data_IF_507112799239
#
_entry.id   IF_507112799239
#
_cell.length_a   1.000
_cell.length_b   1.000
_cell.length_c   1.000
_cell.angle_alpha   90.00
_cell.angle_beta   90.00
_cell.angle_gamma   90.00
#
_symmetry.space_group_name_H-M   'P 1'
#
loop_
_entity.id
_entity.type
_entity.pdbx_description
1 polymer ?
#
# COMPACT_ATOMS: atom_id res chain seq x y z
N UNK A 1 11.61 -28.47 -23.66
CA UNK A 1 13.03 -27.86 -23.08
C UNK A 1 12.94 -28.48 -21.64
N UNK A 2 14.33 -27.99 -20.66
CA UNK A 2 13.75 -27.65 -19.28
C UNK A 2 13.20 -26.87 -19.03
N UNK A 3 12.30 -27.00 -18.03
CA UNK A 3 11.34 -25.76 -17.00
C UNK A 3 12.58 -24.94 -16.45
N UNK A 4 12.16 -23.72 -16.61
CA UNK A 4 13.22 -22.49 -15.77
C UNK A 4 11.94 -22.53 -14.57
N UNK A 5 12.23 -21.98 -13.29
CA UNK A 5 11.85 -21.07 -12.24
C UNK A 5 13.22 -20.10 -12.19
N UNK A 6 12.22 -18.51 -12.28
CA UNK A 6 13.29 -17.57 -11.77
C UNK A 6 13.71 -17.54 -9.87
N UNK A 7 14.49 -17.56 -9.07
CA UNK A 7 14.26 -18.21 -7.96
C UNK A 7 14.47 -16.90 -6.81
N UNK A 8 14.87 -15.66 -7.63
CA UNK A 8 14.70 -14.35 -7.36
C UNK A 8 14.73 -13.49 -8.64
N UNK A 9 13.84 -12.58 -8.35
CA UNK A 9 13.26 -11.58 -9.25
C UNK A 9 13.27 -10.18 -8.82
N UNK A 10 13.10 -8.98 -10.04
CA UNK A 10 12.14 -7.54 -9.24
C UNK A 10 13.66 -7.00 -8.56
N UNK A 11 13.74 -7.03 -7.49
CA UNK A 11 14.40 -5.56 -6.68
C UNK A 11 13.55 -4.46 -7.41
N UNK A 12 12.46 -3.87 -7.10
CA UNK A 12 11.88 -2.96 -7.24
C UNK A 12 11.81 -2.49 -6.00
N UNK A 13 12.23 -1.04 -6.14
CA UNK A 13 11.77 0.04 -4.74
C UNK A 13 10.78 0.60 -4.50
N UNK A 14 10.07 0.42 -3.80
CA UNK A 14 9.03 1.20 -3.22
C UNK A 14 8.29 1.80 -1.94
N UNK A 15 7.82 2.80 -1.76
CA UNK A 15 7.32 3.36 -0.58
C UNK A 15 5.85 3.21 -0.49
N UNK A 16 5.06 2.82 -0.10
CA UNK A 16 3.71 3.03 0.14
C UNK A 16 3.62 4.42 0.46
N UNK A 17 2.34 5.04 -0.73
CA UNK A 17 1.67 6.77 -0.59
C UNK A 17 2.68 7.12 -1.06
N UNK A 18 4.20 7.53 -0.98
CA UNK A 18 5.11 8.44 -1.81
C UNK A 18 4.89 8.47 -3.32
N UNK A 19 4.58 8.94 -4.13
CA UNK A 19 4.66 9.26 -5.39
C UNK A 19 5.33 10.85 -6.03
N UNK A 20 6.67 10.03 -6.91
CA UNK A 20 7.13 11.06 -7.71
C UNK A 20 6.76 11.05 -9.06
N UNK A 21 6.50 11.97 -9.67
CA UNK A 21 5.92 12.47 -11.11
C UNK A 21 6.81 13.24 -11.80
N UNK A 22 7.17 13.08 -12.89
CA UNK A 22 6.22 12.29 -13.82
C UNK A 22 6.32 11.00 -13.83
N UNK A 23 5.45 9.94 -13.65
CA UNK A 23 5.77 8.25 -13.62
C UNK A 23 6.23 7.68 -14.13
N UNK A 24 6.30 8.27 -16.01
CA UNK A 24 6.80 7.84 -16.99
C UNK A 24 8.83 7.96 -16.97
N UNK A 25 9.32 8.72 -15.85
CA UNK A 25 10.38 8.54 -15.83
C UNK A 25 11.18 7.52 -14.80
N UNK A 26 12.13 6.99 -15.07
CA UNK A 26 12.23 5.62 -14.56
C UNK A 26 13.81 6.35 -13.82
N UNK A 27 13.94 5.72 -12.80
CA UNK A 27 15.03 5.75 -12.00
C UNK A 27 15.61 4.51 -11.24
N UNK A 28 16.93 4.75 -11.24
CA UNK A 28 17.42 3.18 -10.86
C UNK A 28 18.17 3.73 -10.18
N UNK A 29 18.09 3.69 -8.54
CA UNK A 29 19.06 4.17 -7.22
C UNK A 29 19.22 2.89 -6.55
N UNK A 30 20.96 2.78 -5.80
CA UNK A 30 21.74 3.91 -6.33
C UNK A 30 21.73 3.78 -7.66
N UNK A 31 22.28 5.01 -8.40
CA UNK A 31 22.87 4.82 -10.09
C UNK A 31 24.34 4.23 -10.38
N UNK A 32 24.92 4.12 -9.17
CA UNK A 32 26.13 3.01 -8.92
C UNK A 32 26.17 2.48 -7.28
N UNK A 33 25.86 1.15 -6.98
CA UNK A 33 26.22 0.44 -5.87
C UNK A 33 27.08 0.90 -4.93
N UNK A 34 28.62 1.52 -5.88
CA UNK A 34 29.71 1.79 -4.95
C UNK A 34 29.79 3.27 -4.83
N UNK A 35 28.42 4.06 -4.63
CA UNK A 35 28.61 5.71 -4.28
C UNK A 35 27.67 5.93 -2.94
N UNK A 36 27.38 6.79 -2.89
CA UNK A 36 26.27 7.23 -1.33
C UNK A 36 25.51 7.52 -2.59
N UNK A 37 24.10 7.36 -1.95
CA UNK A 37 22.56 7.79 -2.83
C UNK A 37 22.40 8.34 -1.72
N UNK A 38 21.98 9.83 -2.04
CA UNK A 38 20.67 10.60 -0.88
C UNK A 38 19.42 11.30 -1.96
N UNK A 39 18.56 11.12 -1.23
CA UNK A 39 17.40 12.05 -1.59
C UNK A 39 16.49 12.37 -0.15
N UNK A 40 16.12 13.29 0.08
CA UNK A 40 16.07 14.30 1.20
C UNK A 40 14.01 13.21 1.60
N UNK A 41 13.63 13.11 0.75
CA UNK A 41 12.27 12.03 1.06
C UNK A 41 12.48 10.45 1.99
N UNK A 42 13.63 10.21 1.79
CA UNK A 42 14.01 9.14 2.39
C UNK A 42 13.40 8.13 1.58
N UNK A 43 12.54 8.20 0.63
CA UNK A 43 11.34 7.32 -0.07
C UNK A 43 11.37 7.14 -1.59
N UNK A 44 11.20 5.91 -2.44
CA UNK A 44 11.03 5.26 -3.46
C UNK A 44 9.63 5.64 -3.82
N UNK A 45 9.72 6.32 -5.47
CA UNK A 45 8.32 6.14 -5.81
C UNK A 45 7.32 5.00 -5.83
N UNK A 46 5.80 4.92 -5.54
CA UNK A 46 5.56 4.11 -5.38
C UNK A 46 4.63 3.33 -6.57
N UNK A 47 4.79 3.96 -7.63
CA UNK A 47 4.45 3.72 -9.22
C UNK A 47 5.84 2.83 -9.47
N UNK A 48 5.45 1.66 -10.78
CA UNK A 48 6.73 0.64 -11.16
C UNK A 48 7.49 0.99 -11.72
N UNK A 49 8.11 2.20 -11.07
CA UNK A 49 9.40 3.40 -11.85
C UNK A 49 10.84 3.40 -11.31
N UNK A 50 10.64 2.54 -10.47
CA UNK A 50 12.41 2.60 -9.60
C UNK A 50 13.00 1.00 -9.23
N UNK A 51 13.93 0.70 -9.28
CA UNK A 51 14.41 -0.59 -9.16
C UNK A 51 16.20 -0.05 -8.88
N UNK A 52 16.73 -0.95 -8.19
CA UNK A 52 18.04 -1.22 -7.88
C UNK A 52 19.28 -1.56 -9.75
N UNK A 53 20.24 -1.43 -9.20
CA UNK A 53 20.88 -1.56 -11.05
C UNK A 53 21.29 -2.95 -11.14
N UNK A 54 21.16 -3.70 -10.27
CA UNK A 54 20.60 -5.20 -10.66
C UNK A 54 19.15 -6.27 -10.51
N UNK A 55 18.58 -5.12 -10.56
CA UNK A 55 17.22 -5.29 -10.58
C UNK A 55 16.36 -5.29 -11.85
N UNK A 56 15.33 -4.69 -11.83
CA UNK A 56 14.13 -4.47 -12.76
C UNK A 56 12.94 -3.72 -12.11
N UNK A 57 11.95 -3.99 -12.70
CA UNK A 57 10.50 -3.10 -13.01
C UNK A 57 9.85 -4.82 -12.38
N UNK A 58 8.77 -4.44 -11.55
CA UNK A 58 7.87 -5.70 -11.69
C UNK A 58 7.16 -6.18 -13.02
N UNK A 59 6.63 -4.70 -13.38
CA UNK A 59 5.58 -5.42 -15.09
C UNK A 59 7.05 -5.75 -15.57
N UNK A 60 8.36 -5.27 -16.13
CA UNK A 60 9.28 -5.35 -16.79
C UNK A 60 9.93 -7.41 -16.24
N UNK A 61 10.08 -7.82 -15.19
CA UNK A 61 10.15 -8.73 -15.09
C UNK A 61 8.81 -9.76 -15.46
N UNK A 62 7.76 -9.38 -14.73
CA UNK A 62 6.28 -10.00 -15.12
C UNK A 62 5.59 -10.43 -16.47
N UNK A 63 6.38 -9.32 -17.35
CA UNK A 63 6.26 -9.64 -19.13
C UNK A 63 7.07 -11.06 -19.50
N UNK A 64 8.05 -10.28 -19.10
CA UNK A 64 8.90 -11.78 -19.40
C UNK A 64 8.56 -12.79 -19.05
N UNK A 65 8.22 -13.35 -18.12
CA UNK A 65 7.70 -14.65 -17.55
C UNK A 65 6.96 -15.13 -18.55
N UNK A 66 5.66 -13.66 -18.43
CA UNK A 66 4.11 -14.08 -19.22
C UNK A 66 4.73 -14.82 -20.62
N UNK A 67 5.53 -14.12 -21.43
CA UNK A 67 6.09 -14.14 -22.95
C UNK A 67 6.79 -15.06 -22.91
N UNK A 68 7.61 -16.23 -21.88
CA UNK A 68 8.13 -17.13 -22.28
C UNK A 68 7.66 -18.45 -21.66
N UNK A 69 7.42 -19.48 -22.50
CA UNK A 69 6.46 -20.82 -22.20
C UNK A 69 7.53 -21.55 -21.04
N UNK A 70 8.75 -21.36 -21.34
CA UNK A 70 9.99 -22.38 -20.85
C UNK A 70 9.74 -21.84 -19.18
N UNK A 71 9.54 -20.89 -19.03
CA UNK A 71 9.39 -19.99 -17.14
C UNK A 71 8.16 -20.37 -16.99
N UNK A 72 8.46 -21.37 -15.97
CA UNK A 72 7.37 -21.72 -15.31
C UNK A 72 6.95 -20.69 -14.29
N UNK A 73 7.64 -19.93 -13.29
CA UNK A 73 7.38 -18.69 -12.83
C UNK A 73 8.19 -18.02 -12.33
N UNK A 74 7.90 -17.14 -11.07
CA UNK A 74 9.12 -16.69 -10.46
C UNK A 74 8.60 -16.35 -9.18
N UNK A 75 9.60 -16.16 -8.38
CA UNK A 75 9.75 -15.50 -6.63
C UNK A 75 10.27 -14.31 -6.69
N UNK A 76 9.46 -13.58 -6.28
CA UNK A 76 9.11 -12.08 -6.18
C UNK A 76 10.29 -11.64 -4.92
N UNK A 77 11.45 -10.77 -5.14
CA UNK A 77 12.59 -10.34 -4.14
C UNK A 77 11.74 -8.88 -4.02
N UNK A 78 11.28 -8.60 -2.90
CA UNK A 78 10.11 -9.75 -1.95
C UNK A 78 8.84 -9.15 -1.83
N UNK A 79 8.18 -10.46 -0.85
CA UNK A 79 6.98 -10.14 -0.61
C UNK A 79 6.95 -8.99 0.41
N UNK A 80 7.53 -8.96 1.54
CA UNK A 80 7.38 -7.63 2.39
C UNK A 80 8.68 -6.68 2.58
N UNK A 81 8.34 -5.75 3.24
CA UNK A 81 9.55 -5.20 3.36
C UNK A 81 10.15 -5.29 5.04
N UNK A 82 11.21 -5.74 5.38
CA UNK A 82 12.08 -6.40 6.38
C UNK A 82 13.21 -5.80 6.94
N UNK A 83 13.30 -5.53 8.18
CA UNK A 83 14.23 -4.90 8.70
C UNK A 83 15.67 -4.92 8.51
N UNK A 84 16.40 -4.04 8.01
CA UNK A 84 18.03 -4.16 7.02
C UNK A 84 17.93 -4.15 5.68
N UNK A 85 19.02 -4.21 5.01
CA UNK A 85 19.41 -3.54 3.64
C UNK A 85 17.92 -2.37 3.15
N UNK A 86 18.52 -1.24 3.81
CA UNK A 86 17.72 -0.20 3.47
C UNK A 86 17.90 0.27 1.95
N UNK A 87 18.64 -0.08 1.12
CA UNK A 87 19.12 0.43 0.25
C UNK A 87 17.74 1.09 -1.01
N UNK A 88 17.45 2.24 -1.53
CA UNK A 88 19.00 2.99 -1.54
C UNK A 88 20.12 3.65 -0.60
N UNK A 89 19.54 3.70 0.42
CA UNK A 89 19.26 5.09 1.26
C UNK A 89 20.54 4.21 2.81
N UNK A 90 21.40 5.04 3.18
CA UNK A 90 21.49 5.14 4.23
C UNK A 90 20.61 5.43 5.68
N UNK A 91 21.47 5.31 6.87
CA UNK A 91 20.61 5.89 8.27
C UNK A 91 20.10 7.33 7.89
N UNK A 92 18.61 7.51 8.26
CA UNK A 92 17.80 6.75 9.10
C UNK A 92 17.17 5.40 8.61
N UNK A 93 17.26 5.20 7.33
CA UNK A 93 16.55 3.73 6.40
C UNK A 93 17.15 2.63 7.18
N UNK A 94 16.23 2.23 7.55
CA UNK A 94 16.45 0.76 8.53
C UNK A 94 15.88 -0.35 7.90
N UNK A 95 14.88 -0.28 7.10
CA UNK A 95 14.20 -1.07 6.69
C UNK A 95 13.77 -1.31 5.19
N UNK A 96 14.10 -2.53 4.77
CA UNK A 96 14.13 -2.55 3.01
C UNK A 96 12.91 -1.65 2.42
N UNK A 97 13.09 -1.21 0.96
CA UNK A 97 12.16 -1.09 0.13
C UNK A 97 11.21 -1.78 -0.91
N UNK A 98 12.30 -3.03 -0.96
CA UNK A 98 11.69 -4.22 -1.97
C UNK A 98 10.75 -4.97 -1.60
N UNK A 99 9.75 -4.66 -1.05
CA UNK A 99 8.41 -5.46 -0.33
C UNK A 99 7.33 -4.90 -0.86
N UNK A 100 6.31 -5.34 -1.79
CA UNK A 100 5.27 -5.37 -2.25
C UNK A 100 4.07 -5.03 -1.45
N UNK A 101 4.72 -5.19 0.24
CA UNK A 101 3.85 -5.39 1.04
C UNK A 101 4.77 -3.97 2.36
N UNK A 102 4.24 -3.43 2.80
CA UNK A 102 4.90 -2.76 3.72
C UNK A 102 5.43 -3.34 5.16
N UNK A 103 6.57 -2.91 5.94
CA UNK A 103 6.87 -3.37 7.20
C UNK A 103 5.52 -3.26 8.11
N UNK A 104 4.72 -2.97 7.84
CA UNK A 104 3.15 -2.79 8.72
C UNK A 104 1.93 -3.86 8.56
N UNK A 105 2.57 -4.67 7.61
CA UNK A 105 1.47 -5.33 6.69
C UNK A 105 0.63 -4.61 5.74
N UNK A 106 1.01 -3.45 5.24
CA UNK A 106 0.00 -2.51 4.09
C UNK A 106 0.45 -2.88 2.57
N UNK A 107 -0.79 -3.39 1.75
CA UNK A 107 -0.16 -3.76 0.64
C UNK A 107 0.13 -1.90 -0.18
N UNK A 108 1.43 -2.50 -0.83
CA UNK A 108 2.15 -1.07 -1.56
C UNK A 108 1.05 -1.37 -2.97
N UNK A 109 1.05 -0.61 -3.95
CA UNK A 109 0.25 -0.20 -5.43
C UNK A 109 0.73 -1.81 -6.38
N UNK A 110 2.06 -2.16 -6.54
CA UNK A 110 2.24 -2.99 -7.72
C UNK A 110 1.60 -4.62 -6.82
N UNK A 111 1.32 -4.73 -5.38
CA UNK A 111 0.80 -5.94 -4.93
C UNK A 111 -0.49 -6.18 -6.11
N UNK A 112 -1.30 -4.85 -6.19
CA UNK A 112 -2.52 -5.33 -7.00
C UNK A 112 -2.48 -5.26 -8.56
N UNK A 113 -1.11 -5.37 -8.71
CA UNK A 113 -0.46 -5.48 -10.18
C UNK A 113 -0.39 -7.37 -9.61
N UNK A 114 0.30 -7.84 -8.89
CA UNK A 114 0.01 -8.98 -8.87
C UNK A 114 -0.38 -9.62 -8.76
N UNK A 115 -1.82 -9.23 -8.39
CA UNK A 115 -3.46 -10.04 -7.60
C UNK A 115 -4.57 -9.51 -8.42
N UNK A 116 -3.79 -8.78 -9.85
CA UNK A 116 -4.80 -8.86 -10.70
C UNK A 116 -4.42 -9.94 -12.13
N UNK A 117 -3.13 -9.99 -11.66
CA UNK A 117 -2.39 -11.10 -12.64
C UNK A 117 -2.73 -12.64 -12.06
N UNK A 118 -2.72 -12.77 -11.04
CA UNK A 118 -2.76 -14.18 -10.54
C UNK A 118 -3.73 -14.60 -9.84
N UNK A 119 -4.69 -13.85 -9.46
CA UNK A 119 -6.46 -14.18 -9.09
C UNK A 119 -7.31 -13.90 -10.07
N UNK A 120 -7.44 -14.80 -11.22
CA UNK A 120 -8.41 -15.06 -12.35
C UNK A 120 -9.74 -15.17 -11.96
N UNK A 121 -10.06 -15.38 -10.46
CA UNK A 121 -11.23 -15.81 -9.49
C UNK A 121 -11.40 -14.10 -9.29
N UNK A 122 -10.69 -13.77 -9.04
CA UNK A 122 -11.22 -12.38 -8.42
C UNK A 122 -11.33 -10.96 -9.44
N UNK A 123 -12.26 -10.28 -9.48
CA UNK A 123 -12.22 -8.89 -10.12
C UNK A 123 -11.22 -7.73 -9.58
N UNK A 124 -10.26 -7.31 -9.92
CA UNK A 124 -9.46 -6.47 -9.20
C UNK A 124 -9.62 -5.06 -10.19
N UNK A 125 -9.60 -4.27 -10.02
CA UNK A 125 -9.49 -2.88 -10.37
C UNK A 125 -9.11 -2.19 -8.75
N UNK A 126 -7.78 -1.45 -9.22
CA UNK A 126 -6.92 -0.60 -8.29
C UNK A 126 -6.35 0.57 -9.01
N UNK A 127 -7.19 1.61 -8.30
CA UNK A 127 -6.95 2.80 -9.00
C UNK A 127 -5.97 3.92 -7.68
N UNK A 128 -4.81 4.76 -8.67
CA UNK A 128 -3.79 5.14 -7.76
C UNK A 128 -3.25 6.19 -8.61
N UNK A 129 -2.01 7.61 -8.16
CA UNK A 129 -2.36 7.26 -6.03
C UNK A 129 -3.59 8.42 -5.81
N UNK A 130 -3.27 8.69 -4.53
CA UNK A 130 -4.31 9.10 -3.65
C UNK A 130 -5.04 10.41 -4.47
N UNK A 131 -6.00 11.21 -3.88
CA UNK A 131 -6.02 12.29 -4.65
C UNK A 131 -6.49 13.55 -3.49
N UNK A 132 -5.34 13.80 -3.06
CA UNK A 132 -4.99 15.06 -2.23
C UNK A 132 -3.52 15.98 -2.68
N UNK A 133 -3.62 16.53 -3.95
CA UNK A 133 -2.53 17.51 -4.04
C UNK A 133 -2.41 18.85 -4.06
N UNK A 134 -1.88 19.15 -5.16
CA UNK A 134 -1.51 20.70 -5.28
C UNK A 134 -2.82 20.94 -6.35
N UNK A 135 -3.54 22.11 -6.45
CA UNK A 135 -4.56 22.72 -7.40
C UNK A 135 -3.70 23.06 -8.87
N UNK A 136 -4.28 22.11 -9.77
CA UNK A 136 -3.68 22.52 -10.90
C UNK A 136 -2.32 21.65 -10.87
N UNK A 137 -1.39 21.12 -10.07
CA UNK A 137 -0.45 20.13 -10.24
C UNK A 137 -1.17 18.58 -11.21
N UNK A 138 -0.11 18.47 -12.50
CA UNK A 138 -0.07 17.24 -13.44
C UNK A 138 0.04 15.76 -12.53
N UNK A 139 -1.03 15.42 -12.73
CA UNK A 139 -1.22 13.78 -11.59
C UNK A 139 -1.47 12.42 -13.15
N UNK A 140 -0.32 11.62 -12.54
CA UNK A 140 -0.39 10.41 -13.38
C UNK A 140 -1.25 9.68 -12.55
N UNK A 141 -2.69 9.15 -12.86
CA UNK A 141 -3.46 8.22 -12.16
C UNK A 141 -3.30 6.91 -13.01
N UNK A 142 -2.72 5.98 -12.28
CA UNK A 142 -2.69 4.05 -12.88
C UNK A 142 -4.17 3.36 -12.55
N UNK A 143 -4.17 2.49 -13.07
CA UNK A 143 -5.46 1.46 -12.99
C UNK A 143 -4.54 0.45 -13.09
N UNK A 144 -4.76 -0.68 -11.91
CA UNK A 144 -4.09 -1.98 -12.35
C UNK A 144 -5.59 -2.80 -12.46
N UNK A 145 -5.91 -3.67 -13.16
CA UNK A 145 -6.91 -4.04 -13.67
C UNK A 145 -7.27 -5.79 -14.27
N UNK A 146 -8.09 -6.52 -14.02
CA UNK A 146 -8.25 -7.74 -14.96
C UNK A 146 -9.93 -7.93 -15.01
N UNK A 147 -10.22 -8.93 -15.59
CA UNK A 147 -11.43 -9.71 -15.59
C UNK A 147 -12.55 -8.66 -16.80
N UNK A 148 -11.77 -7.26 -17.37
CA UNK A 148 -12.11 -6.12 -18.10
C UNK A 148 -11.55 -5.85 -19.33
N UNK A 149 -12.43 -5.45 -19.98
CA UNK A 149 -11.66 -5.17 -21.49
C UNK A 149 -11.14 -3.52 -21.21
N UNK A 150 -11.41 -2.79 -20.53
CA UNK A 150 -11.21 -1.44 -20.75
C UNK A 150 -11.76 -1.17 -19.22
N UNK A 151 -10.79 0.32 -19.02
CA UNK A 151 -11.32 0.84 -18.16
C UNK A 151 -11.30 2.87 -18.43
N UNK A 152 -12.48 2.78 -18.05
CA UNK A 152 -12.69 4.65 -17.80
C UNK A 152 -12.60 5.36 -16.62
N UNK A 153 -11.82 6.47 -16.84
CA UNK A 153 -11.33 7.57 -15.90
C UNK A 153 -12.13 8.65 -15.87
N UNK A 154 -12.74 9.39 -14.87
CA UNK A 154 -13.28 10.32 -14.15
C UNK A 154 -13.03 11.25 -13.15
N UNK A 155 -13.15 12.57 -13.52
CA UNK A 155 -12.47 13.65 -12.76
C UNK A 155 -13.61 14.53 -12.14
N UNK A 156 -14.03 14.44 -10.88
CA UNK A 156 -15.46 15.30 -10.92
C UNK A 156 -16.51 14.77 -11.84
N UNK A 157 -17.10 13.68 -12.33
CA UNK A 157 -18.17 13.15 -12.44
C UNK A 157 -17.51 13.83 -14.66
N UNK A 158 -16.66 13.75 -14.86
CA UNK A 158 -16.52 14.01 -15.94
C UNK A 158 -15.53 13.43 -17.07
N UNK A 159 -15.87 12.67 -17.68
CA UNK A 159 -14.88 11.51 -18.72
C UNK A 159 -13.48 12.19 -19.20
N UNK A 160 -12.33 11.32 -18.89
CA UNK A 160 -11.03 11.99 -18.98
C UNK A 160 -10.98 10.72 -20.11
N UNK A 161 -11.81 9.74 -20.27
CA UNK A 161 -11.77 9.01 -21.67
C UNK A 161 -11.60 7.11 -21.22
N UNK A 162 -11.13 6.41 -22.18
CA UNK A 162 -11.59 4.99 -21.99
C UNK A 162 -9.88 4.34 -22.14
N UNK A 163 -9.39 3.51 -21.34
CA UNK A 163 -7.76 3.26 -22.11
C UNK A 163 -8.56 1.53 -21.62
N UNK A 164 -7.61 0.84 -22.43
CA UNK A 164 -7.65 -0.36 -22.61
C UNK A 164 -6.01 -0.90 -22.77
N UNK A 165 -5.78 -2.05 -21.75
CA UNK A 165 -3.93 -2.79 -21.93
C UNK A 165 -3.77 -3.29 -23.35
N UNK A 166 -2.84 -2.80 -23.56
CA UNK A 166 -2.58 -3.66 -24.81
C UNK A 166 -1.44 -5.20 -24.38
N UNK A 167 -0.61 -6.27 -25.05
CA UNK A 167 -0.88 -7.32 -24.88
C UNK A 167 -0.21 -7.84 -23.79
N UNK A 168 1.25 -6.41 -23.46
CA UNK A 168 2.36 -6.57 -22.42
C UNK A 168 2.33 -5.45 -21.80
N UNK A 169 0.86 -4.51 -21.33
CA UNK A 169 0.46 -3.60 -20.28
C UNK A 169 -0.22 -4.40 -19.21
N UNK A 170 0.60 -4.26 -17.83
CA UNK A 170 0.10 -4.46 -16.82
C UNK A 170 -1.26 -3.46 -16.35
N UNK A 171 -1.13 -2.12 -16.98
CA UNK A 171 -1.64 -0.90 -15.96
C UNK A 171 -2.39 -0.07 -17.38
N UNK A 172 -3.04 0.93 -16.68
CA UNK A 172 -3.97 1.98 -17.68
C UNK A 172 -3.42 3.43 -17.33
N UNK A 173 -3.32 4.26 -17.89
CA UNK A 173 -2.69 5.70 -17.51
C UNK A 173 -3.46 6.80 -17.57
N UNK A 174 -3.73 7.53 -17.17
CA UNK A 174 -3.97 9.21 -17.58
C UNK A 174 -3.06 10.12 -16.91
N UNK A 175 -2.94 11.58 -17.27
CA UNK A 175 -2.54 12.80 -16.98
C UNK A 175 -3.52 13.53 -17.36
N UNK A 176 -3.80 14.11 -15.90
CA UNK A 176 -4.93 14.98 -15.52
C UNK A 176 -4.33 15.86 -14.83
N UNK A 177 -4.85 17.28 -14.99
CA UNK A 177 -5.10 18.30 -13.96
C UNK A 177 -5.67 17.79 -12.32
N UNK A 178 -5.07 17.85 -11.25
CA UNK A 178 -5.49 17.91 -9.71
C UNK A 178 -6.91 19.07 -9.74
N UNK A 179 -7.38 18.80 -9.54
CA UNK A 179 -8.99 19.14 -9.26
C UNK A 179 -9.48 18.81 -7.66
N UNK A 180 -9.85 19.35 -6.95
CA UNK A 180 -10.52 19.11 -5.67
C UNK A 180 -11.75 18.58 -6.01
N UNK A 181 -12.05 17.36 -5.27
CA UNK A 181 -13.34 16.33 -5.38
C UNK A 181 -13.09 15.03 -5.82
N UNK A 182 -13.55 14.74 -6.64
CA UNK A 182 -13.69 12.57 -6.72
C UNK A 182 -12.99 12.67 -8.08
N UNK A 183 -12.04 11.39 -7.62
CA UNK A 183 -11.24 10.46 -8.87
C UNK A 183 -12.14 9.24 -9.26
N UNK A 184 -12.85 8.33 -10.08
CA UNK A 184 -12.99 7.49 -10.62
C UNK A 184 -12.98 6.61 -11.33
N UNK A 185 -12.61 5.18 -11.65
CA UNK A 185 -12.38 4.08 -12.67
C UNK A 185 -13.42 3.34 -12.33
N UNK A 186 -13.83 3.27 -13.57
CA UNK A 186 -14.88 2.42 -13.77
C UNK A 186 -14.27 1.10 -15.20
N UNK A 187 -13.96 -0.44 -14.59
CA UNK A 187 -13.80 -1.44 -15.29
C UNK A 187 -15.00 -2.08 -16.10
N UNK A 188 -15.26 -2.44 -17.06
CA UNK A 188 -16.20 -2.94 -17.89
C UNK A 188 -15.60 -4.32 -19.03
N UNK A 189 -16.49 -5.17 -19.04
CA UNK A 189 -15.83 -6.01 -20.14
C UNK A 189 -17.88 -5.79 -21.06
N UNK A 190 -17.44 -5.78 -22.21
CA UNK A 190 -18.82 -6.20 -23.30
C UNK A 190 -19.54 -5.17 -22.53
N UNK A 191 -19.14 -3.60 -22.20
CA UNK A 191 -20.22 -2.82 -22.04
C UNK A 191 -20.80 -2.68 -20.67
N UNK A 192 -20.36 -3.95 -19.92
CA UNK A 192 -20.93 -4.17 -18.57
C UNK A 192 -19.90 -4.01 -17.62
N UNK A 193 -20.66 -3.28 -16.61
CA UNK A 193 -19.27 -2.82 -15.54
C UNK A 193 -18.81 -4.07 -14.52
N UNK A 194 -17.80 -4.25 -14.30
CA UNK A 194 -17.08 -5.37 -13.70
C UNK A 194 -16.72 -4.58 -12.14
N UNK A 195 -16.21 -3.92 -11.90
CA UNK A 195 -15.81 -2.80 -10.96
C UNK A 195 -15.82 -1.53 -10.84
N UNK A 196 -15.73 -1.09 -9.33
CA UNK A 196 -15.69 0.45 -9.73
C UNK A 196 -15.00 1.08 -8.18
N UNK A 197 -13.47 1.84 -8.54
CA UNK A 197 -13.08 2.27 -7.64
C UNK A 197 -13.48 4.04 -7.86
N UNK A 198 -13.85 4.67 -6.23
CA UNK A 198 -13.40 5.98 -6.26
C UNK A 198 -12.51 6.44 -5.16
N UNK A 199 -12.60 7.66 -5.63
CA UNK A 199 -10.74 7.99 -4.46
C UNK A 199 -11.58 9.68 -4.35
N UNK A 200 -11.53 10.27 -2.92
CA UNK A 200 -12.35 11.51 -2.79
C UNK A 200 -10.71 12.41 -2.51
N UNK A 201 -10.71 13.33 -2.26
CA UNK A 201 -9.63 14.19 -1.86
C UNK A 201 -10.53 14.52 -0.32
N UNK A 202 -9.90 14.12 0.68
CA UNK A 202 -9.78 14.32 1.89
C UNK A 202 -9.89 15.79 2.61
N UNK A 203 -10.39 16.47 3.66
CA UNK A 203 -9.88 17.54 4.01
C UNK A 203 -8.82 16.93 5.12
N UNK A 204 -9.29 18.27 6.62
CA UNK A 204 -8.52 17.62 7.57
C UNK A 204 -8.57 16.88 8.43
N UNK A 205 -7.83 16.24 8.98
CA UNK A 205 -7.78 14.81 10.03
C UNK A 205 -8.94 15.42 10.84
N UNK A 206 -9.59 14.42 11.53
CA UNK A 206 -11.00 14.65 12.21
C UNK A 206 -11.30 13.51 13.15
N UNK A 207 -10.88 12.03 12.91
CA UNK A 207 -11.46 11.05 13.00
C UNK A 207 -10.54 10.02 13.22
N UNK A 208 -10.22 9.04 14.02
CA UNK A 208 -10.03 7.72 13.73
C UNK A 208 -10.48 6.99 13.47
N UNK A 209 -10.42 5.46 12.75
CA UNK A 209 -11.05 4.35 12.69
C UNK A 209 -10.32 3.23 12.49
N UNK A 210 -10.45 2.18 13.35
CA UNK A 210 -9.66 1.05 13.80
C UNK A 210 -10.77 -0.13 12.99
N UNK A 211 -9.82 -1.07 12.39
CA UNK A 211 -10.81 -2.30 11.54
C UNK A 211 -9.64 -3.54 12.33
N UNK A 212 -9.74 -4.44 12.69
CA UNK A 212 -9.61 -5.52 13.14
C UNK A 212 -9.67 -6.77 11.94
N UNK A 213 -8.64 -7.13 11.65
CA UNK A 213 -8.73 -8.36 10.66
C UNK A 213 -9.52 -9.23 11.16
N UNK A 214 -9.39 -9.56 12.31
CA UNK A 214 -10.61 -10.65 12.91
C UNK A 214 -11.07 -10.42 13.87
N UNK A 215 -12.65 -9.90 14.16
CA UNK A 215 -12.92 -9.84 15.46
C UNK A 215 -13.07 -11.04 16.61
N UNK A 216 -12.68 -11.91 16.52
CA UNK A 216 -12.32 -13.06 17.31
C UNK A 216 -10.90 -13.71 17.14
N UNK A 217 -10.46 -14.19 18.56
CA UNK A 217 -9.03 -14.96 18.39
C UNK A 217 -9.45 -16.27 19.45
N UNK A 218 -8.49 -17.52 19.80
CA UNK A 218 -8.78 -18.05 20.68
C UNK A 218 -7.44 -17.53 21.89
N UNK A 219 -8.30 -18.10 22.75
CA UNK A 219 -7.10 -17.87 24.38
C UNK A 219 -6.42 -19.23 24.85
N UNK A 220 -5.42 -18.71 24.37
CA UNK A 220 -4.29 -19.95 24.01
C UNK A 220 -2.72 -18.87 24.35
N UNK A 221 -3.13 -17.60 24.64
CA UNK A 221 -2.29 -16.72 24.86
C UNK A 221 -0.90 -16.56 23.17
N UNK A 222 -1.14 -16.72 22.30
CA UNK A 222 -0.59 -16.84 20.74
C UNK A 222 -1.32 -16.03 20.04
N UNK A 223 -2.61 -16.46 19.61
CA UNK A 223 -3.12 -15.59 18.45
C UNK A 223 -3.52 -14.71 18.88
N UNK A 224 -3.68 -13.82 17.59
CA UNK A 224 -3.25 -12.21 17.25
C UNK A 224 -4.54 -11.54 16.80
N UNK A 225 -4.86 -10.14 17.38
CA UNK A 225 -5.64 -9.24 15.89
C UNK A 225 -5.02 -8.58 15.56
N UNK A 226 -4.83 -8.02 14.26
CA UNK A 226 -3.82 -7.27 13.46
C UNK A 226 -5.27 -6.05 13.13
N UNK A 227 -5.29 -4.68 13.94
CA UNK A 227 -6.24 -3.89 13.47
C UNK A 227 -5.26 -2.54 13.02
N UNK A 228 -6.02 -2.44 12.04
CA UNK A 228 -5.90 -1.35 11.41
C UNK A 228 -6.01 0.08 11.90
N UNK A 229 -5.12 0.93 11.87
CA UNK A 229 -5.45 2.48 12.52
C UNK A 229 -5.59 3.35 10.94
N UNK A 230 -6.75 4.12 10.88
CA UNK A 230 -6.71 5.15 10.03
C UNK A 230 -7.24 6.24 10.24
N UNK A 231 -6.39 7.31 9.68
CA UNK A 231 -7.03 9.01 9.94
C UNK A 231 -8.04 9.91 8.76
N UNK A 232 -9.49 9.70 9.44
CA UNK A 232 -10.04 10.11 8.19
C UNK A 232 -10.56 11.64 8.73
N UNK A 233 -10.75 12.17 7.00
CA UNK A 233 -11.45 13.81 7.88
C UNK A 233 -13.03 13.34 8.24
N UNK A 234 -13.87 14.71 8.21
CA UNK A 234 -15.22 14.06 9.16
C UNK A 234 -16.22 13.86 8.19
N UNK A 235 -15.88 13.70 6.82
CA UNK A 235 -16.70 12.57 5.71
C UNK A 235 -16.36 11.32 5.47
N UNK A 236 -15.47 10.65 6.19
CA UNK A 236 -14.64 9.70 6.42
C UNK A 236 -13.70 8.83 5.11
N UNK A 237 -13.38 9.78 4.52
CA UNK A 237 -12.10 10.17 3.32
C UNK A 237 -10.90 9.75 4.20
N UNK A 238 -10.05 8.80 3.73
CA UNK A 238 -8.65 8.82 4.35
C UNK A 238 -7.51 10.02 3.65
N UNK A 239 -7.23 10.59 5.05
CA UNK A 239 -6.40 11.41 4.80
C UNK A 239 -4.67 11.05 4.23
N UNK A 240 -4.43 11.24 3.52
CA UNK A 240 -3.33 10.26 2.79
C UNK A 240 -2.17 11.07 3.34
N UNK A 241 -2.54 12.24 3.62
CA UNK A 241 -0.74 12.94 3.76
C UNK A 241 -0.45 13.31 5.74
N UNK A 242 -1.60 12.19 6.40
CA UNK A 242 -1.53 12.22 8.09
C UNK A 242 -0.65 11.92 8.60
N UNK A 243 0.26 12.57 9.61
CA UNK A 243 1.21 12.09 10.59
C UNK A 243 0.43 12.19 11.79
N UNK A 244 -0.44 12.01 12.42
CA UNK A 244 -0.64 11.69 13.26
C UNK A 244 -0.15 11.07 14.19
N UNK A 245 0.41 10.92 15.88
CA UNK A 245 0.71 10.42 16.54
C UNK A 245 -0.72 9.77 17.44
N UNK A 246 -0.99 8.51 17.39
CA UNK A 246 -1.93 7.91 18.27
C UNK A 246 -1.72 7.02 19.11
N UNK A 247 -2.02 7.13 20.05
CA UNK A 247 -2.33 6.45 21.03
C UNK A 247 -3.19 5.23 21.96
N UNK A 248 -2.73 4.36 21.90
CA UNK A 248 -3.52 2.88 21.74
C UNK A 248 -3.80 2.62 23.91
N UNK A 249 -4.92 2.36 24.02
CA UNK A 249 -5.45 1.80 25.29
C UNK A 249 -5.93 0.15 25.59
N UNK A 250 -5.56 -0.24 26.15
CA UNK A 250 -6.33 -1.73 26.00
C UNK A 250 -6.94 -2.16 27.46
N UNK A 251 -8.32 -2.78 27.12
CA UNK A 251 -8.93 -3.40 28.72
C UNK A 251 -9.42 -4.71 28.05
N UNK A 252 -9.32 -5.31 29.46
CA UNK A 252 -9.31 -6.79 29.04
C UNK A 252 -8.82 -8.37 29.08
N UNK A 253 -9.04 -8.61 27.95
CA UNK A 253 -8.35 -10.35 27.86
C UNK A 253 -7.10 -10.45 27.02
N UNK A 254 -6.70 -8.97 27.08
CA UNK A 254 -5.49 -8.71 25.87
C UNK A 254 -4.47 -7.77 26.17
N UNK A 255 -3.28 -7.72 25.59
CA UNK A 255 -2.31 -6.61 25.64
C UNK A 255 -2.04 -6.69 24.21
N UNK A 256 -1.75 -5.06 24.40
CA UNK A 256 -0.40 -4.49 22.54
C UNK A 256 0.44 -5.53 22.29
N UNK A 257 0.74 -6.63 21.80
CA UNK A 257 1.98 -7.01 21.19
C UNK A 257 3.14 -5.91 20.43
N UNK A 258 2.74 -5.38 19.22
CA UNK A 258 3.42 -4.34 19.08
C UNK A 258 2.64 -3.36 18.09
N UNK A 259 3.54 -2.29 17.78
CA UNK A 259 2.95 -1.77 16.82
C UNK A 259 3.93 -0.85 15.54
N UNK A 260 3.34 -0.36 14.44
CA UNK A 260 3.96 -0.14 13.00
C UNK A 260 3.03 0.78 12.24
N UNK A 261 4.04 1.33 11.52
CA UNK A 261 3.19 2.29 10.29
C UNK A 261 3.48 2.18 9.07
N UNK A 262 4.88 1.10 8.91
CA UNK A 262 5.51 0.89 7.88
C UNK A 262 6.34 1.75 6.81
N UNK A 263 7.03 2.97 7.70
CA UNK A 263 8.06 3.64 7.67
C UNK A 263 9.27 3.07 7.43
N UNK A 264 9.99 3.37 6.50
CA UNK A 264 11.61 2.66 6.75
C UNK A 264 12.43 3.53 7.18
N UNK A 265 12.53 4.68 8.20
CA UNK A 265 12.97 5.86 8.34
C UNK A 265 12.38 5.90 9.92
N UNK A 266 10.99 5.22 10.33
CA UNK A 266 10.77 5.37 11.69
C UNK A 266 11.07 4.64 12.80
N UNK A 267 11.71 5.79 13.89
CA UNK A 267 12.66 5.55 14.91
C UNK A 267 11.73 4.78 15.91
N UNK A 268 10.40 5.11 16.20
CA UNK A 268 9.81 4.28 17.28
C UNK A 268 9.85 2.88 17.27
N UNK A 269 9.16 2.37 19.03
CA UNK A 269 9.38 1.26 19.23
C UNK A 269 8.71 0.67 18.71
N UNK A 270 8.67 -0.55 18.30
CA UNK A 270 7.59 -1.84 17.93
C UNK A 270 7.16 -1.98 18.93
N UNK A 271 7.75 -1.75 20.37
CA UNK A 271 6.85 -2.48 21.82
C UNK A 271 6.49 -1.30 22.32
N UNK A 272 5.88 -0.68 22.07
CA UNK A 272 5.14 0.75 22.74
C UNK A 272 3.42 0.79 22.49
N UNK A 273 2.93 1.96 23.31
CA UNK A 273 1.20 1.75 23.18
C UNK A 273 1.02 3.22 22.33
N UNK A 274 1.90 3.36 21.35
CA UNK A 274 1.64 4.44 20.73
C UNK A 274 2.63 4.41 19.02
N UNK A 275 1.65 5.30 17.69
CA UNK A 275 2.61 5.03 16.73
C UNK A 275 1.97 6.30 15.92
N UNK A 276 2.99 7.21 15.59
CA UNK A 276 2.67 8.02 14.17
C UNK A 276 1.93 7.12 13.15
N UNK A 277 1.05 7.83 12.28
CA UNK A 277 0.60 7.27 11.07
C UNK A 277 1.36 7.68 10.03
N UNK A 278 1.68 6.68 9.19
CA UNK A 278 2.74 6.59 8.29
C UNK A 278 1.96 6.76 6.38
N UNK A 279 1.78 7.90 6.04
CA UNK A 279 0.41 7.70 4.52
C UNK A 279 -1.15 7.55 4.66
N UNK A 280 -1.09 8.15 6.35
CA UNK A 280 -2.54 8.01 7.18
C UNK A 280 -3.03 7.00 7.65
N UNK A 281 -2.05 5.72 7.90
CA UNK A 281 -1.92 4.51 8.69
C UNK A 281 -1.68 3.99 9.47
N UNK A 282 -1.55 3.20 10.14
CA UNK A 282 -0.38 2.41 11.40
C UNK A 282 -1.31 1.25 11.48
N UNK A 283 -0.80 0.49 12.64
CA UNK A 283 -1.23 -0.88 12.69
C UNK A 283 -0.81 -1.28 14.08
N UNK A 284 -1.86 -1.45 15.19
CA UNK A 284 -1.68 -1.97 16.54
C UNK A 284 -2.18 -3.37 16.40
N UNK A 285 -0.97 -4.61 17.41
CA UNK A 285 -1.42 -5.55 16.97
C UNK A 285 -1.68 -5.92 18.33
N UNK A 286 -3.10 -6.46 18.70
CA UNK A 286 -3.12 -7.26 19.60
C UNK A 286 -2.74 -8.62 19.89
N UNK A 287 -2.32 -8.89 21.28
CA UNK A 287 -2.21 -10.23 21.75
C UNK A 287 -3.20 -10.57 22.75
N UNK A 288 -4.20 -11.79 22.77
CA UNK A 288 -4.59 -12.80 24.15
C UNK A 288 -3.52 -12.73 25.27
N UNK A 289 -4.06 -12.62 26.04
CA UNK A 289 -3.36 -12.83 27.60
C UNK A 289 -4.04 -14.96 27.59
N UNK A 290 -4.32 -14.98 27.45
CA UNK A 290 -4.71 -16.68 27.32
C UNK A 290 -6.06 -16.91 28.34
N UNK A 291 -6.52 -15.99 28.83
CA UNK A 291 -7.95 -16.04 29.00
C UNK A 291 -8.81 -15.57 28.64
N UNK A 292 -10.22 -16.51 28.60
CA UNK A 292 -11.36 -15.86 27.62
C UNK A 292 -12.11 -14.75 28.08
N UNK A 293 -12.35 -14.00 27.00
CA UNK A 293 -13.26 -12.47 27.48
C UNK A 293 -13.17 -11.37 26.47
N UNK A 294 -13.49 -10.47 26.51
CA UNK A 294 -13.82 -9.72 25.92
C UNK A 294 -12.24 -8.50 26.25
N UNK A 295 -12.24 -7.87 24.96
CA UNK A 295 -10.79 -6.76 24.74
C UNK A 295 -11.48 -6.00 23.85
N UNK A 296 -11.00 -4.61 24.81
CA UNK A 296 -11.55 -3.37 24.39
C UNK A 296 -10.23 -2.57 24.12
N UNK A 297 -10.69 -1.91 22.69
CA UNK A 297 -9.22 -1.17 22.49
C UNK A 297 -9.91 0.12 22.02
N UNK A 298 -9.35 0.87 22.09
CA UNK A 298 -9.25 2.53 22.33
C UNK A 298 -8.26 3.28 21.82
N UNK A 299 -8.44 3.92 20.64
CA UNK A 299 -7.21 4.76 19.87
C UNK A 299 -7.78 6.51 20.26
N UNK A 300 -6.57 7.49 20.56
CA UNK A 300 -7.36 8.49 20.09
C UNK A 300 -5.38 9.04 19.84
N UNK A 301 -6.09 10.78 19.54
CA UNK A 301 -5.06 11.42 18.91
C UNK A 301 -5.61 13.19 19.20
N UNK A 302 -4.39 13.81 19.21
CA UNK A 302 -4.76 15.12 19.51
C UNK A 302 -5.82 15.58 18.47
N UNK A 303 -6.64 16.15 19.04
CA UNK A 303 -7.97 16.60 17.85
C UNK A 303 -8.42 15.97 17.16
N UNK A 304 -8.50 14.95 17.49
CA UNK A 304 -9.25 14.08 16.47
C UNK A 304 -10.28 13.27 17.49
N UNK A 305 -11.47 12.63 16.91
CA UNK A 305 -12.41 11.90 18.00
C UNK A 305 -11.78 10.84 18.15
N UNK A 306 -11.96 9.96 18.99
CA UNK A 306 -11.60 8.68 19.58
C UNK A 306 -12.23 8.04 19.03
N UNK A 307 -11.49 6.77 18.64
CA UNK A 307 -12.12 5.43 18.30
C UNK A 307 -11.80 3.91 19.19
N UNK A 308 -13.10 3.22 19.10
CA UNK A 308 -12.98 2.22 19.96
C UNK A 308 -13.59 0.83 19.35
N UNK A 309 -12.82 -0.18 19.20
CA UNK A 309 -13.25 -1.83 18.86
C UNK A 309 -13.02 -2.80 20.15
N UNK A 310 -13.92 -3.53 19.58
CA UNK A 310 -14.12 -4.47 20.48
C UNK A 310 -13.64 -6.12 19.77
N UNK A 311 -12.90 -6.61 20.73
CA UNK A 311 -12.23 -8.57 20.21
C UNK A 311 -12.50 -9.31 21.21
N UNK A 312 -13.32 -10.66 20.76
CA UNK A 312 -13.60 -11.69 21.34
C UNK A 312 -12.26 -12.13 21.37
N UNK A 313 -12.12 -13.01 22.87
CA UNK A 313 -11.13 -14.06 22.86
C UNK A 313 -11.77 -15.42 23.81
N UNK A 314 -11.73 -16.49 22.97
CA UNK A 314 -12.81 -18.07 22.83
C UNK A 314 -11.95 -19.05 23.57
#
# INVERSE_FOLDING_TARGET
GKPFIVTESVSGLMTRGYYRMPSDSMFIWPERWDKPFYDASFSCSSYDNCHVPWGNRHEGTMRHVKNNDFISGQYVWTGFDYIGEPTPYGWPARSSYFGIIDLAGFPKDVYYMYQSEWRPDKAVLHLFPHWNWTEGQDIDLWAYYNNADEVELFVNGKSQGVRSKGKDDFHVMWRVKYEPGTVKAVSRKEGKTVAEQEIRTAGEPAQIRLSPDRSTIQADGKDLSFITVEILDKDGNLCPNAENDVTFAVEGAGFIAGVDNGSPISMEKFKDNHRKTFYGKCLVVLQNNGEPGGVKVTATADGLEKATTAIKVK
#
